data_IF_329813675268
#
_entry.id   IF_329813675268
#
_cell.length_a   1.000
_cell.length_b   1.000
_cell.length_c   1.000
_cell.angle_alpha   90.00
_cell.angle_beta   90.00
_cell.angle_gamma   90.00
#
_symmetry.space_group_name_H-M   'P 1'
#
loop_
_entity.id
_entity.type
_entity.pdbx_description
1 polymer ?
#
# COMPACT_ATOMS: atom_id res chain seq x y z
N UNK A 1 4.90 9.14 -3.71
CA UNK A 1 3.82 9.21 -4.12
C UNK A 1 2.82 9.86 -3.34
N UNK A 2 2.47 10.95 -4.49
CA UNK A 2 1.47 11.62 -3.79
C UNK A 2 -0.10 11.79 -3.65
N UNK A 3 -0.38 10.63 -3.88
CA UNK A 3 -2.36 10.58 -4.04
C UNK A 3 -2.58 9.13 -2.83
N UNK A 4 -1.60 8.73 -2.31
CA UNK A 4 -1.37 7.71 -1.08
C UNK A 4 -1.86 8.60 -0.05
N UNK A 5 -2.98 8.50 0.35
CA UNK A 5 -3.41 9.03 1.96
C UNK A 5 -2.91 8.34 3.27
N UNK A 6 -1.91 8.91 3.70
CA UNK A 6 -1.43 8.50 5.01
C UNK A 6 -2.15 9.08 6.45
N UNK A 7 -2.19 7.99 7.61
CA UNK A 7 -2.58 8.34 8.67
C UNK A 7 -2.99 9.35 9.19
N UNK A 8 -3.72 10.26 9.41
CA UNK A 8 -3.93 11.85 10.02
C UNK A 8 -3.04 11.99 11.23
N UNK A 9 -3.35 10.87 12.06
CA UNK A 9 -2.78 10.83 13.44
C UNK A 9 -1.55 9.47 13.73
N UNK A 10 -0.88 9.89 14.78
CA UNK A 10 0.47 8.97 14.57
C UNK A 10 1.62 9.06 13.64
N UNK A 11 2.78 8.45 13.76
CA UNK A 11 4.13 8.51 13.04
C UNK A 11 3.72 8.69 11.56
N UNK A 12 4.09 9.58 10.86
CA UNK A 12 4.22 9.25 9.46
C UNK A 12 4.79 8.73 8.89
N UNK A 13 4.81 7.12 7.68
CA UNK A 13 5.20 6.43 7.36
C UNK A 13 6.42 7.44 6.69
N UNK A 14 7.50 6.38 6.92
CA UNK A 14 9.06 6.89 5.54
C UNK A 14 8.41 6.32 3.95
N UNK A 15 9.01 6.80 3.08
CA UNK A 15 9.06 6.69 1.83
C UNK A 15 8.89 5.31 1.53
N UNK A 16 9.87 5.19 2.21
CA UNK A 16 10.29 3.32 1.59
C UNK A 16 9.44 2.52 2.36
N UNK A 17 9.04 2.81 3.11
CA UNK A 17 7.97 2.17 3.99
C UNK A 17 6.70 2.30 3.05
N UNK A 18 6.26 3.49 2.63
CA UNK A 18 5.02 3.24 2.00
C UNK A 18 5.51 2.27 0.09
N UNK A 19 6.17 2.44 -0.20
CA UNK A 19 7.01 1.70 -1.24
C UNK A 19 6.83 -0.07 -0.71
N UNK A 20 7.24 -0.24 -0.12
CA UNK A 20 7.42 -2.01 0.47
C UNK A 20 6.09 -1.91 0.68
N UNK A 21 5.14 -1.18 1.29
CA UNK A 21 3.98 -1.37 1.73
C UNK A 21 2.81 -2.18 -0.27
N UNK A 22 3.56 -1.13 -1.08
CA UNK A 22 2.64 -1.07 -2.22
C UNK A 22 3.12 -2.24 -3.25
N UNK A 23 4.22 -2.66 -2.63
CA UNK A 23 4.95 -4.14 -3.32
C UNK A 23 4.41 -5.21 -2.84
N UNK A 24 4.02 -5.35 -1.80
CA UNK A 24 3.17 -6.12 -0.96
C UNK A 24 1.87 -6.48 -1.85
N UNK A 25 1.22 -5.42 -1.70
CA UNK A 25 -0.24 -5.18 -2.28
C UNK A 25 -0.01 -5.92 -4.04
N UNK A 26 1.30 -5.15 -4.51
CA UNK A 26 1.13 -5.45 -6.06
C UNK A 26 1.43 -6.96 -5.90
N UNK A 27 2.52 -7.52 -5.35
CA UNK A 27 2.25 -9.09 -4.89
C UNK A 27 1.43 -9.80 -5.06
N UNK A 28 0.63 -9.48 -4.05
CA UNK A 28 -0.97 -10.04 -3.70
C UNK A 28 -1.82 -10.03 -5.22
N UNK A 29 -1.87 -8.57 -5.56
CA UNK A 29 -2.52 -8.58 -6.78
C UNK A 29 -1.94 -9.71 -7.84
N UNK A 30 -0.72 -9.85 -8.09
CA UNK A 30 0.21 -10.43 -9.28
C UNK A 30 -0.12 -11.72 -9.34
N UNK A 31 0.01 -12.42 -7.56
CA UNK A 31 0.24 -14.36 -7.69
C UNK A 31 -0.62 -14.53 -6.89
N UNK A 32 -2.25 -13.55 -6.34
CA UNK A 32 -3.27 -13.84 -6.37
C UNK A 32 -3.12 -14.63 -4.45
N UNK A 33 -2.05 -14.28 -4.03
CA UNK A 33 -2.01 -15.04 -3.02
C UNK A 33 -2.79 -14.85 -1.76
N UNK A 34 -3.18 -15.25 -0.58
CA UNK A 34 -3.69 -14.85 0.16
C UNK A 34 -3.07 -14.03 1.18
N UNK A 35 -3.88 -13.22 2.00
CA UNK A 35 -3.36 -12.45 2.56
C UNK A 35 -2.79 -12.21 3.73
N UNK A 36 -3.20 -13.66 4.19
CA UNK A 36 -1.74 -14.41 5.66
C UNK A 36 -0.61 -14.75 4.99
N UNK A 37 -0.57 -15.45 3.36
CA UNK A 37 0.38 -15.80 3.07
C UNK A 37 1.43 -14.96 2.15
N UNK A 38 1.06 -13.28 2.70
CA UNK A 38 2.49 -12.10 2.54
C UNK A 38 3.54 -12.66 2.73
N UNK A 39 4.66 -12.24 1.75
CA UNK A 39 6.32 -12.43 2.26
C UNK A 39 6.25 -11.15 2.77
N UNK A 40 5.78 -10.65 3.74
CA UNK A 40 6.49 -9.25 4.60
C UNK A 40 7.65 -9.24 5.39
N UNK A 41 8.47 -9.90 5.83
CA UNK A 41 9.71 -10.02 6.41
C UNK A 41 10.87 -10.26 5.04
N UNK A 42 10.18 -10.43 4.02
CA UNK A 42 11.08 -9.99 2.98
C UNK A 42 10.72 -8.79 2.63
N UNK A 43 10.11 -7.72 2.27
CA UNK A 43 9.52 -6.28 2.55
C UNK A 43 9.95 -5.15 3.35
N UNK A 44 9.19 -5.98 4.75
CA UNK A 44 9.44 -5.27 5.66
C UNK A 44 10.21 -5.76 6.81
N UNK A 45 10.60 -4.43 7.36
CA UNK A 45 11.61 -4.72 8.84
C UNK A 45 10.36 -4.43 9.83
N UNK A 46 10.43 -5.09 11.24
CA UNK A 46 9.70 -4.61 12.31
C UNK A 46 7.98 -5.15 12.16
N UNK A 47 7.16 -4.61 13.25
CA UNK A 47 6.12 -5.38 13.79
C UNK A 47 5.30 -4.72 12.87
N UNK A 48 5.26 -5.15 11.60
CA UNK A 48 4.23 -5.08 10.24
C UNK A 48 4.17 -6.75 9.94
N UNK A 49 2.34 -6.45 10.02
CA UNK A 49 1.65 -7.82 9.72
C UNK A 49 0.63 -7.53 8.09
N UNK A 50 0.10 -8.85 8.25
CA UNK A 50 -0.78 -8.60 6.57
C UNK A 50 -2.34 -8.05 7.11
N UNK A 51 -2.48 -7.49 8.12
CA UNK A 51 -3.61 -6.81 8.79
C UNK A 51 -3.11 -5.11 8.65
N UNK A 52 -2.00 -4.93 8.88
CA UNK A 52 -1.02 -3.73 8.52
C UNK A 52 -1.66 -3.42 6.78
N UNK A 53 -0.93 -4.20 6.38
CA UNK A 53 -1.13 -4.62 4.30
C UNK A 53 -2.40 -4.20 3.90
N UNK A 54 -2.88 -5.03 4.68
CA UNK A 54 -4.77 -4.83 4.53
C UNK A 54 -5.49 -3.22 4.59
N UNK A 55 -4.74 -3.01 5.83
CA UNK A 55 -5.66 -1.95 6.29
C UNK A 55 -5.22 -0.99 5.23
N UNK A 56 -4.06 -0.61 5.09
CA UNK A 56 -3.83 0.73 3.83
C UNK A 56 -4.62 0.05 2.70
N UNK A 57 -4.21 -0.81 2.24
CA UNK A 57 -4.69 -1.32 1.19
C UNK A 57 -6.92 -0.67 0.82
N UNK A 58 -7.26 -1.39 1.87
CA UNK A 58 -8.51 -1.31 2.14
C UNK A 58 -9.03 0.10 2.18
N UNK A 59 -8.36 0.90 2.81
CA UNK A 59 -8.61 2.19 3.32
C UNK A 59 -7.80 3.09 1.65
N UNK A 60 -7.15 3.07 1.55
CA UNK A 60 -6.75 3.69 -0.37
C UNK A 60 -8.29 3.32 -1.27
N UNK A 61 -8.65 1.80 -1.03
CA UNK A 61 -9.80 1.26 -2.07
C UNK A 61 -10.46 2.29 -1.43
N UNK A 62 -10.90 2.62 -0.39
CA UNK A 62 -12.51 3.36 -0.24
C UNK A 62 -12.25 4.72 0.16
N UNK A 63 -10.71 5.41 -0.01
CA UNK A 63 -11.04 7.17 -0.56
C UNK A 63 -10.21 7.07 -2.04
N UNK A 64 -10.84 6.41 -3.00
CA UNK A 64 -10.62 5.99 -4.63
C UNK A 64 -8.89 6.55 -4.76
N UNK A 65 -8.15 5.99 -3.90
CA UNK A 65 -6.47 6.47 -4.27
C UNK A 65 -5.91 6.23 -5.69
N UNK A 66 -6.79 4.73 -5.64
CA UNK A 66 -6.27 3.83 -6.98
C UNK A 66 -6.83 4.81 -8.13
N UNK A 67 -7.62 5.23 -8.22
CA UNK A 67 -8.32 5.39 -9.49
C UNK A 67 -7.91 6.93 -9.71
N UNK A 68 -7.04 8.24 -8.15
CA UNK A 68 -6.62 8.95 -8.87
C UNK A 68 -5.53 8.97 -9.04
N UNK A 69 -4.78 7.91 -8.65
CA UNK A 69 -3.47 7.95 -9.11
C UNK A 69 -3.39 7.82 -10.47
N UNK A 70 -4.20 6.85 -11.14
CA UNK A 70 -4.61 6.92 -12.49
C UNK A 70 -4.79 7.61 -13.40
N UNK A 71 -5.71 8.57 -12.74
CA UNK A 71 -6.32 9.48 -13.38
C UNK A 71 -4.77 10.81 -13.65
N UNK A 72 -4.18 10.95 -12.53
CA UNK A 72 -3.30 11.42 -12.64
C UNK A 72 -1.94 11.46 -13.43
N UNK A 73 -1.86 9.83 -13.54
CA UNK A 73 -0.88 9.13 -14.57
C UNK A 73 -1.15 9.38 -15.61
N UNK A 74 -2.39 9.15 -16.28
CA UNK A 74 -3.41 9.49 -17.68
C UNK A 74 -2.87 11.02 -18.22
N UNK A 75 -3.32 11.39 -17.20
CA UNK A 75 -3.42 13.35 -17.72
C UNK A 75 -1.83 13.81 -17.89
N UNK A 76 -0.74 13.21 -17.18
CA UNK A 76 0.54 13.55 -17.19
C UNK A 76 1.21 13.22 -18.67
N UNK A 77 0.62 12.56 -19.40
CA UNK A 77 0.52 12.08 -20.77
C UNK A 77 0.43 13.35 -21.78
#
# INVERSE_FOLDING_TARGET
MPHLTQIKKGPKLTEDKLVNIVELILYRLKTGAQWRELPIRHFMEGPYSWQSVFHHFNRWCKQGCWQKNWEAYIGKK
#
